data_IF_220674262672
#
_entry.id   IF_220674262672
#
_cell.length_a   1.000
_cell.length_b   1.000
_cell.length_c   1.000
_cell.angle_alpha   90.00
_cell.angle_beta   90.00
_cell.angle_gamma   90.00
#
_symmetry.space_group_name_H-M   'P 1'
#
loop_
_entity.id
_entity.type
_entity.pdbx_description
1 polymer ?
#
# COMPACT_ATOMS: atom_id res chain seq x y z
N UNK A 1 2.34 -3.37 11.24
CA UNK A 1 1.81 -3.89 9.78
C UNK A 1 0.85 -2.20 9.57
N UNK A 2 1.18 -1.54 9.07
CA UNK A 2 1.04 0.24 8.33
C UNK A 2 0.08 -0.31 7.30
N UNK A 3 -1.05 0.56 7.45
CA UNK A 3 -2.16 0.64 5.97
C UNK A 3 -1.53 1.85 5.78
N UNK A 4 -1.35 1.49 4.09
CA UNK A 4 -0.54 3.14 3.08
C UNK A 4 -2.50 3.54 2.35
N UNK A 5 -2.58 4.85 2.76
CA UNK A 5 -3.82 5.43 1.85
C UNK A 5 -3.62 5.80 0.80
N UNK A 6 -3.92 5.82 -0.43
CA UNK A 6 -3.56 6.15 -1.53
C UNK A 6 -4.63 6.26 -2.90
N UNK A 7 -4.93 7.48 -3.40
CA UNK A 7 -6.55 7.58 -4.18
C UNK A 7 -5.70 6.38 -5.54
N UNK A 8 -6.91 5.66 -5.78
CA UNK A 8 -7.27 4.47 -6.48
C UNK A 8 -6.12 5.84 -8.18
N UNK A 9 -7.10 6.52 -8.48
CA UNK A 9 -6.83 7.10 -9.80
C UNK A 9 -5.54 8.27 -9.71
N UNK A 10 -4.68 8.37 -8.46
CA UNK A 10 -3.09 8.65 -8.29
C UNK A 10 -1.82 7.68 -8.61
N UNK A 11 -2.68 6.63 -8.44
CA UNK A 11 -1.87 5.17 -7.95
C UNK A 11 -1.79 4.72 -9.85
N UNK A 12 -2.65 4.86 -10.31
CA UNK A 12 -3.36 4.36 -12.00
C UNK A 12 -3.05 2.87 -12.02
N UNK A 13 -2.95 1.77 -11.06
CA UNK A 13 -2.65 0.53 -11.19
C UNK A 13 -2.85 -0.35 -9.69
N UNK A 14 -3.29 -1.44 -9.79
CA UNK A 14 -3.71 -2.33 -8.42
C UNK A 14 -1.86 -2.69 -7.77
N UNK A 15 -1.82 -2.42 -6.83
CA UNK A 15 -0.51 -2.71 -6.01
C UNK A 15 0.05 -3.98 -5.74
N UNK A 16 0.89 -4.47 -5.69
CA UNK A 16 1.18 -5.71 -5.48
C UNK A 16 2.34 -6.33 -4.58
N UNK A 17 1.95 -7.53 -4.29
CA UNK A 17 2.61 -7.83 -2.66
C UNK A 17 4.54 -7.94 -3.43
N UNK A 18 5.30 -7.34 -2.66
CA UNK A 18 6.52 -6.82 -2.72
C UNK A 18 6.86 -5.67 -3.15
N UNK A 19 5.86 -5.02 -3.80
CA UNK A 19 6.27 -2.92 -4.26
C UNK A 19 6.47 -2.76 -2.87
N UNK A 20 7.35 -2.06 -3.36
CA UNK A 20 7.84 -0.76 -2.41
C UNK A 20 7.37 0.43 -2.58
N UNK A 21 7.12 1.52 -1.74
CA UNK A 21 5.79 2.65 -1.42
C UNK A 21 7.25 4.23 -0.72
N UNK A 22 7.46 4.30 -1.58
CA UNK A 22 8.29 6.07 -1.04
C UNK A 22 7.26 6.67 -0.13
N UNK A 23 7.64 7.30 0.92
CA UNK A 23 6.96 8.36 1.66
C UNK A 23 7.25 8.88 2.38
N UNK A 24 7.31 10.25 2.78
CA UNK A 24 7.85 10.58 3.98
C UNK A 24 9.67 10.52 4.20
N UNK A 25 10.61 10.52 3.19
CA UNK A 25 11.93 9.92 3.36
C UNK A 25 11.86 8.23 4.18
N UNK A 26 10.98 7.44 4.07
CA UNK A 26 10.62 6.06 4.51
C UNK A 26 10.44 5.00 3.47
N UNK A 27 10.79 3.98 3.22
CA UNK A 27 10.48 2.71 2.47
C UNK A 27 9.71 1.93 3.51
N UNK A 28 8.65 1.56 2.90
CA UNK A 28 7.01 0.54 2.66
C UNK A 28 6.78 -0.66 1.77
N UNK A 29 7.16 -1.63 2.31
CA UNK A 29 7.13 -3.08 1.45
C UNK A 29 5.30 -3.49 1.40
N UNK A 30 5.34 -3.30 0.28
CA UNK A 30 3.77 -4.34 0.27
C UNK A 30 3.82 -5.65 0.54
N UNK A 31 2.93 -6.05 1.33
CA UNK A 31 2.89 -6.95 1.93
C UNK A 31 1.55 -7.77 1.95
N UNK A 32 1.55 -9.55 1.41
CA UNK A 32 -0.22 -9.98 1.55
C UNK A 32 -0.22 -10.28 2.67
N UNK A 33 -1.35 -9.89 3.48
CA UNK A 33 -1.77 -10.27 4.29
C UNK A 33 -2.90 -11.54 4.95
N UNK A 34 -1.78 -12.92 4.48
CA UNK A 34 -2.51 -14.19 5.51
C UNK A 34 -3.52 -14.11 3.99
N UNK A 35 -3.69 -14.10 3.02
CA UNK A 35 -4.13 -14.47 1.83
C UNK A 35 -5.54 -13.37 1.40
N UNK A 36 -5.60 -12.43 2.24
CA UNK A 36 -6.13 -11.78 1.92
C UNK A 36 -6.21 -10.55 0.88
N UNK A 37 -4.94 -10.81 0.87
CA UNK A 37 -3.92 -10.11 -0.45
C UNK A 37 -3.31 -8.87 -0.53
N UNK A 38 -2.51 -7.94 -1.09
CA UNK A 38 -1.60 -6.79 -0.81
C UNK A 38 -2.23 -6.04 -0.26
N UNK A 39 -3.68 -5.57 -0.51
CA UNK A 39 -5.15 -4.63 -0.57
C UNK A 39 -5.98 -4.77 -0.67
N UNK A 40 -7.00 -3.59 0.08
CA UNK A 40 -8.65 -3.84 -0.34
C UNK A 40 -8.76 -2.14 -0.31
N UNK A 41 -10.24 -2.19 -0.59
CA UNK A 41 -11.18 -0.99 -0.80
C UNK A 41 -11.14 0.07 0.60
N UNK A 42 -10.33 0.74 0.70
CA UNK A 42 -10.59 1.59 2.06
C UNK A 42 -12.29 2.38 2.54
N UNK A 43 -12.89 2.37 1.15
CA UNK A 43 -14.55 3.06 1.01
C UNK A 43 -15.56 1.79 -0.13
N UNK A 44 -16.44 2.43 0.23
CA UNK A 44 -17.81 1.71 -0.88
C UNK A 44 -17.52 2.18 -2.14
N UNK A 45 -17.09 3.44 -2.36
CA UNK A 45 -16.84 4.12 -3.56
C UNK A 45 -15.71 3.82 -3.93
N UNK A 46 -14.82 2.52 -3.69
CA UNK A 46 -13.74 2.44 -4.71
C UNK A 46 -12.83 3.54 -5.15
N UNK A 47 -12.77 4.37 -4.62
CA UNK A 47 -11.81 5.46 -4.54
C UNK A 47 -10.19 5.70 -3.75
N UNK A 48 -9.99 4.93 -2.43
CA UNK A 48 -9.07 4.68 -1.93
C UNK A 48 -8.29 3.35 -1.78
N UNK A 49 -7.38 2.80 -2.47
CA UNK A 49 -7.06 2.20 -1.78
C UNK A 49 -6.27 2.24 -0.57
N UNK A 50 -6.79 0.99 0.46
CA UNK A 50 -5.84 0.46 1.62
C UNK A 50 -5.05 -0.44 1.19
N UNK A 51 -3.44 -0.30 1.79
CA UNK A 51 -1.91 -1.07 0.66
C UNK A 51 -1.45 -1.17 2.23
N UNK A 52 -1.43 -2.56 2.94
CA UNK A 52 -0.94 -3.63 3.53
C UNK A 52 0.94 -3.02 3.71
N UNK A 53 1.21 -2.47 4.87
CA UNK A 53 2.61 -2.36 4.43
C UNK A 53 3.11 -3.06 6.09
N UNK A 54 4.37 -2.86 5.02
CA UNK A 54 5.57 -3.29 6.58
C UNK A 54 6.48 -2.20 6.08
N UNK A 55 6.79 -0.68 7.36
CA UNK A 55 8.08 -0.41 7.11
C UNK A 55 9.09 -1.05 7.63
N UNK A 56 9.98 -1.03 6.08
CA UNK A 56 11.26 -1.64 5.84
C UNK A 56 12.82 -0.67 5.91
N UNK A 57 12.18 0.63 6.91
CA UNK A 57 13.73 1.81 6.83
C UNK A 57 13.34 3.00 6.10
N UNK A 58 14.66 3.78 6.25
CA UNK A 58 14.48 5.01 5.42
C UNK A 58 14.73 5.14 4.00
N UNK A 59 14.69 6.14 3.22
CA UNK A 59 14.74 5.81 1.72
C UNK A 59 16.50 6.50 1.55
N UNK A 60 17.53 5.85 2.19
CA UNK A 60 18.52 6.14 1.90
C UNK A 60 19.48 6.13 0.39
#
# INVERSE_FOLDING_TARGET
>A
MIDFLILADELGHEPQASDVIVADGRKYEVMDLAGEGAWRWSDPYRTTFRIHTKDIGADT
#
